data_IF_302268939107
#
_entry.id   IF_302268939107
#
_cell.length_a   1.000
_cell.length_b   1.000
_cell.length_c   1.000
_cell.angle_alpha   90.00
_cell.angle_beta   90.00
_cell.angle_gamma   90.00
#
_symmetry.space_group_name_H-M   'P 1'
#
loop_
_entity.id
_entity.type
_entity.pdbx_description
1 polymer ?
#
# COMPACT_ATOMS: atom_id res chain seq x y z
N UNK A 1 -8.18 12.58 20.61
CA UNK A 1 -7.85 13.04 18.96
C UNK A 1 -6.67 13.25 18.59
N UNK A 2 -6.22 12.18 17.93
CA UNK A 2 -4.64 12.47 17.52
C UNK A 2 -4.83 12.53 15.81
N UNK A 3 -4.80 13.75 15.34
CA UNK A 3 -5.03 13.98 14.09
C UNK A 3 -3.63 14.78 13.11
N UNK A 4 -2.53 14.50 14.36
CA UNK A 4 -1.11 15.00 13.93
C UNK A 4 0.10 13.96 13.70
N UNK A 5 -0.06 12.87 13.46
CA UNK A 5 0.81 12.03 13.28
C UNK A 5 0.92 11.46 11.37
N UNK A 6 0.15 11.61 10.86
CA UNK A 6 -0.06 11.44 9.71
C UNK A 6 0.93 12.36 8.55
N UNK A 7 0.71 13.30 8.81
CA UNK A 7 0.95 14.53 8.00
C UNK A 7 2.69 14.69 7.78
N UNK A 8 3.13 14.23 9.21
CA UNK A 8 4.25 14.59 9.29
C UNK A 8 5.46 13.40 8.51
N UNK A 9 4.67 12.23 9.06
CA UNK A 9 5.84 10.88 8.62
C UNK A 9 5.42 10.98 6.69
N UNK A 10 3.98 11.37 6.35
CA UNK A 10 3.90 11.86 5.05
C UNK A 10 4.97 13.06 4.52
N UNK A 11 5.00 13.75 4.97
CA UNK A 11 5.86 14.73 4.29
C UNK A 11 7.27 14.62 3.72
N UNK A 12 7.76 13.42 5.33
CA UNK A 12 9.37 13.24 5.46
C UNK A 12 9.47 11.85 4.22
N UNK A 13 8.58 11.18 4.05
CA UNK A 13 8.54 10.05 3.27
C UNK A 13 8.64 10.54 1.57
N UNK A 14 8.05 11.73 0.88
CA UNK A 14 8.30 12.56 -0.17
C UNK A 14 9.54 13.46 -0.02
N UNK A 15 9.62 14.26 0.69
CA UNK A 15 10.70 14.47 1.14
C UNK A 15 12.21 13.70 0.50
N UNK A 16 12.32 12.52 1.27
CA UNK A 16 13.23 11.00 0.96
C UNK A 16 13.13 10.86 -0.51
N UNK A 17 11.92 10.14 -0.67
CA UNK A 17 11.68 9.98 -2.47
C UNK A 17 12.30 10.83 -3.70
N UNK A 18 11.96 12.30 -2.91
CA UNK A 18 12.14 13.33 -3.71
C UNK A 18 14.09 13.65 -4.18
N UNK A 19 14.39 13.51 -2.55
CA UNK A 19 15.96 13.61 -2.52
C UNK A 19 16.42 12.72 -3.16
N UNK A 20 16.22 11.36 -3.06
CA UNK A 20 16.82 10.49 -3.24
C UNK A 20 16.47 10.51 -4.93
N UNK A 21 15.71 10.82 -5.74
CA UNK A 21 15.14 10.38 -6.88
C UNK A 21 15.73 12.15 -7.39
N UNK A 22 16.50 12.93 -7.02
CA UNK A 22 16.93 13.87 -7.79
C UNK A 22 15.81 14.98 -7.99
N UNK A 23 14.74 14.65 -7.33
CA UNK A 23 13.46 15.63 -7.70
C UNK A 23 12.49 14.98 -8.90
N UNK A 24 12.78 13.84 -9.52
CA UNK A 24 12.39 13.22 -10.66
C UNK A 24 11.22 12.23 -10.41
N UNK A 25 10.98 12.08 -9.21
CA UNK A 25 9.75 11.40 -8.67
C UNK A 25 9.24 11.91 -7.22
N UNK A 26 8.08 11.98 -7.12
CA UNK A 26 7.07 12.14 -5.89
C UNK A 26 6.58 11.18 -5.44
N UNK A 27 6.32 11.01 -4.07
CA UNK A 27 5.18 10.04 -3.65
C UNK A 27 3.62 9.56 -4.40
N UNK A 28 3.11 10.54 -4.75
CA UNK A 28 2.27 10.26 -6.13
C UNK A 28 2.22 9.28 -7.10
N UNK A 29 3.62 9.72 -7.67
CA UNK A 29 4.33 8.57 -8.58
C UNK A 29 4.26 7.23 -8.07
N UNK A 30 5.08 7.14 -7.36
CA UNK A 30 5.40 6.06 -6.37
C UNK A 30 3.88 4.92 -6.15
N UNK A 31 3.18 6.02 -5.39
CA UNK A 31 1.54 5.43 -4.98
C UNK A 31 0.96 4.94 -6.43
N UNK A 32 0.83 5.31 -7.84
CA UNK A 32 0.04 5.22 -8.95
C UNK A 32 1.31 4.24 -9.59
N UNK A 33 2.51 3.86 -9.55
CA UNK A 33 3.49 2.77 -9.91
C UNK A 33 2.96 1.10 -9.16
N UNK A 34 2.57 1.85 -7.87
CA UNK A 34 2.41 0.06 -7.43
C UNK A 34 0.98 -0.68 -7.17
N UNK A 35 0.08 0.73 -7.78
CA UNK A 35 -1.25 0.18 -7.78
C UNK A 35 -1.39 -0.31 -9.48
N UNK A 36 -0.08 -0.18 -10.15
CA UNK A 36 -0.60 -0.83 -11.46
C UNK A 36 0.42 -1.85 -11.41
N UNK A 37 1.49 -2.29 -10.36
CA UNK A 37 1.68 -3.54 -10.09
C UNK A 37 1.14 -4.19 -9.48
N UNK A 38 0.31 -3.91 -8.22
CA UNK A 38 -0.78 -4.96 -7.47
C UNK A 38 -1.84 -5.11 -8.39
N UNK A 39 -2.46 -4.44 -9.44
CA UNK A 39 -3.23 -4.54 -10.45
C UNK A 39 -2.92 -5.56 -11.72
N UNK A 40 -1.84 -5.37 -11.96
CA UNK A 40 -1.06 -6.90 -12.98
C UNK A 40 -0.97 -8.08 -11.98
N UNK A 41 -0.32 -8.03 -10.66
CA UNK A 41 -0.38 -9.33 -9.92
C UNK A 41 -1.59 -9.98 -9.16
N UNK A 42 -2.49 -8.92 -9.29
CA UNK A 42 -4.27 -9.11 -9.03
C UNK A 42 -5.08 -10.06 -10.41
N UNK A 43 -4.37 -9.39 -11.37
CA UNK A 43 -5.16 -9.71 -12.89
C UNK A 43 -4.37 -11.15 -12.84
N UNK A 44 -3.43 -11.51 -12.88
CA UNK A 44 -2.53 -12.66 -12.81
C UNK A 44 -3.37 -13.82 -11.48
N UNK A 45 -4.19 -13.40 -10.75
CA UNK A 45 -4.42 -14.16 -9.70
C UNK A 45 -6.01 -13.98 -10.01
N UNK A 46 -6.56 -13.92 -10.90
CA UNK A 46 -8.01 -13.46 -10.99
C UNK A 46 -8.92 -12.78 -9.97
N UNK A 47 -8.30 -11.94 -9.20
CA UNK A 47 -9.06 -11.33 -8.46
C UNK A 47 -9.64 -9.79 -9.69
N UNK A 48 -11.15 -9.41 -9.16
CA UNK A 48 -11.33 -8.48 -10.49
C UNK A 48 -11.80 -7.79 -8.98
N UNK A 49 -12.18 -5.89 -9.70
CA UNK A 49 -12.06 -4.86 -8.92
C UNK A 49 -13.44 -4.27 -9.93
N UNK A 50 -14.06 -4.05 -8.87
CA UNK A 50 -15.44 -2.59 -9.01
C UNK A 50 -14.46 -1.53 -8.98
N UNK A 51 -13.74 -1.17 -8.59
CA UNK A 51 -12.71 -0.07 -8.31
C UNK A 51 -11.61 -0.24 -8.36
N UNK A 52 -10.63 0.47 -8.75
CA UNK A 52 -8.92 0.81 -8.62
C UNK A 52 -8.64 1.93 -8.71
N UNK A 53 -8.74 2.88 -7.71
CA UNK A 53 -8.45 4.33 -7.88
C UNK A 53 -6.72 4.83 -6.77
N UNK A 54 -6.48 6.01 -7.17
CA UNK A 54 -5.48 6.62 -6.34
C UNK A 54 -6.08 7.89 -6.05
N UNK A 55 -6.39 8.19 -4.64
CA UNK A 55 -7.25 9.71 -4.28
C UNK A 55 -5.60 10.44 -4.53
N UNK A 56 -5.46 10.99 -4.91
CA UNK A 56 -4.13 12.41 -5.20
C UNK A 56 -3.88 13.21 -3.88
N UNK A 57 -4.85 13.24 -3.71
CA UNK A 57 -5.01 14.57 -2.65
C UNK A 57 -4.45 14.47 -1.47
N UNK A 58 -5.05 12.70 -0.86
CA UNK A 58 -4.19 12.03 0.20
C UNK A 58 -2.97 11.03 -0.63
N UNK A 59 -2.95 10.59 -1.54
CA UNK A 59 -1.67 9.37 -1.39
C UNK A 59 -2.01 8.49 -1.00
N UNK A 60 -3.43 7.93 -1.48
CA UNK A 60 -4.04 7.08 -1.02
C UNK A 60 -4.43 5.83 -2.30
N UNK A 61 -4.53 4.92 -2.64
CA UNK A 61 -4.77 3.79 -3.17
C UNK A 61 -6.46 3.21 -2.67
N UNK A 62 -7.30 3.42 -3.29
CA UNK A 62 -8.67 2.86 -3.02
C UNK A 62 -8.93 1.66 -3.79
N UNK A 63 -9.33 0.52 -2.99
CA UNK A 63 -10.13 -0.82 -4.29
C UNK A 63 -11.58 -0.85 -3.49
N UNK A 64 -12.06 -1.87 -4.41
CA UNK A 64 -13.30 -2.49 -4.19
C UNK A 64 -13.38 -3.29 -4.94
N UNK A 65 -13.22 -4.61 -4.43
CA UNK A 65 -13.59 -6.02 -4.62
C UNK A 65 -14.68 -6.24 -5.35
N UNK A 66 -14.76 -6.83 -6.57
CA UNK A 66 -15.68 -7.44 -7.14
C UNK A 66 -16.65 -8.50 -6.05
N UNK A 67 -18.05 -8.45 -5.90
CA UNK A 67 -18.64 -9.57 -5.47
C UNK A 67 -18.48 -9.39 -3.33
N UNK A 68 -17.84 -8.28 -3.39
CA UNK A 68 -17.41 -7.89 -1.78
C UNK A 68 -17.90 -6.51 -1.51
N UNK A 69 -19.11 -6.00 -1.96
CA UNK A 69 -19.73 -5.09 -1.45
C UNK A 69 -19.35 -3.70 -0.14
N UNK A 70 -19.43 -4.52 1.23
CA UNK A 70 -19.55 -4.41 2.14
C UNK A 70 -17.58 -3.78 2.64
N UNK A 71 -16.60 -4.24 1.84
CA UNK A 71 -14.96 -4.04 1.69
C UNK A 71 -14.79 -3.00 1.44
N UNK A 72 -14.24 -2.20 1.85
CA UNK A 72 -13.34 -1.23 1.23
C UNK A 72 -11.82 -1.63 1.57
N UNK A 73 -10.62 -1.67 0.48
CA UNK A 73 -9.22 -1.76 0.60
C UNK A 73 -8.71 -0.57 0.72
N UNK A 74 -7.52 -0.08 1.39
CA UNK A 74 -6.85 0.84 0.73
C UNK A 74 -5.74 0.83 1.15
N UNK A 75 -4.58 1.16 0.88
CA UNK A 75 -3.05 1.63 0.87
C UNK A 75 -2.81 3.25 1.13
N UNK A 76 -1.80 3.35 1.73
CA UNK A 76 -1.31 4.59 2.29
C UNK A 76 0.75 3.93 2.10
N UNK A 77 1.50 4.90 2.07
CA UNK A 77 3.20 4.49 2.43
C UNK A 77 3.60 4.25 4.14
N UNK A 78 2.47 5.28 4.59
CA UNK A 78 2.75 5.13 6.14
C UNK A 78 1.58 4.35 7.22
N UNK A 79 0.65 3.53 6.16
CA UNK A 79 -0.03 2.60 6.89
C UNK A 79 -0.12 1.38 6.83
N UNK A 80 0.67 1.47 5.46
CA UNK A 80 0.37 0.27 4.43
C UNK A 80 -1.04 -0.46 4.53
N UNK A 81 -1.36 -1.84 3.97
CA UNK A 81 -2.58 -2.15 3.54
C UNK A 81 -3.72 -2.17 4.74
N UNK A 82 -5.10 -1.86 4.31
CA UNK A 82 -6.09 -2.30 5.23
C UNK A 82 -7.47 -2.26 4.67
N UNK A 83 -8.50 -3.18 5.42
CA UNK A 83 -9.34 -2.94 4.88
C UNK A 83 -10.61 -2.58 5.82
N UNK A 84 -11.72 -1.97 5.41
CA UNK A 84 -12.89 -1.52 6.32
C UNK A 84 -13.83 -2.49 6.24
N UNK A 85 -14.24 -3.48 7.17
CA UNK A 85 -15.22 -4.08 7.53
C UNK A 85 -16.21 -2.98 8.45
N UNK A 86 -18.07 -3.88 8.55
CA UNK A 86 -19.02 -3.21 9.18
C UNK A 86 -18.29 -3.24 10.63
N UNK A 87 -17.21 -4.02 11.78
CA UNK A 87 -16.64 -3.99 12.83
C UNK A 87 -15.28 -3.07 13.14
N UNK A 88 -15.27 -2.46 11.93
CA UNK A 88 -13.87 -1.87 12.40
C UNK A 88 -12.85 -1.74 10.89
N UNK A 89 -11.75 -1.08 11.16
CA UNK A 89 -10.73 -1.46 10.46
C UNK A 89 -10.04 -2.51 10.25
N UNK A 90 -8.98 -2.79 9.26
CA UNK A 90 -8.30 -4.45 9.87
C UNK A 90 -6.64 -3.92 8.88
N UNK A 91 -5.91 -3.99 9.52
CA UNK A 91 -4.59 -3.94 8.68
C UNK A 91 -4.13 -5.46 7.93
N UNK A 92 -3.35 -5.35 6.92
CA UNK A 92 -2.47 -6.58 6.22
C UNK A 92 -1.10 -6.27 7.13
N UNK A 93 -0.43 -7.08 7.16
CA UNK A 93 0.60 -7.37 7.68
C UNK A 93 1.33 -8.68 6.41
N UNK A 94 2.80 -8.70 6.31
CA UNK A 94 3.70 -9.40 5.94
C UNK A 94 3.81 -10.17 6.97
N UNK A 95 4.09 -11.62 7.41
CA UNK A 95 4.13 -11.94 8.52
C UNK A 95 3.69 -11.83 9.71
N UNK A 96 4.26 -12.14 10.80
CA UNK A 96 4.31 -11.69 12.74
C UNK A 96 4.90 -10.77 12.65
N UNK A 97 5.80 -10.06 12.55
CA UNK A 97 6.60 -8.66 12.97
C UNK A 97 5.95 -7.67 12.14
N UNK A 98 6.26 -6.55 13.04
CA UNK A 98 5.70 -5.12 12.35
C UNK A 98 6.83 -4.43 11.53
N UNK A 99 7.11 -5.10 10.69
CA UNK A 99 8.67 -4.05 9.97
C UNK A 99 8.04 -3.39 9.08
N UNK A 100 8.81 -2.18 8.77
CA UNK A 100 8.74 -1.51 7.70
C UNK A 100 8.34 -2.12 6.26
N UNK A 101 9.09 -3.16 6.18
CA UNK A 101 8.43 -3.95 4.55
C UNK A 101 7.19 -4.39 4.93
N UNK A 102 6.07 -4.72 5.66
CA UNK A 102 4.36 -5.02 5.86
C UNK A 102 3.98 -3.29 5.11
N UNK A 103 4.75 -1.92 4.90
CA UNK A 103 4.34 -1.00 4.97
C UNK A 103 4.38 -1.08 3.32
N UNK A 104 4.84 -1.81 2.43
CA UNK A 104 5.15 -1.31 1.28
C UNK A 104 5.16 -3.26 0.91
N UNK A 105 4.30 -3.61 1.01
CA UNK A 105 4.36 -5.51 0.76
C UNK A 105 5.04 -5.73 -0.94
N UNK A 106 5.36 -7.04 -1.39
CA UNK A 106 5.47 -7.27 -2.77
C UNK A 106 3.60 -7.72 -3.63
N UNK A 107 3.78 -6.91 -4.45
CA UNK A 107 2.77 -6.69 -5.27
C UNK A 107 1.55 -8.36 -5.30
N UNK A 108 3.00 -9.51 -5.29
CA UNK A 108 2.01 -10.77 -5.56
C UNK A 108 1.41 -11.17 -3.87
N UNK A 109 2.08 -11.14 -2.90
CA UNK A 109 1.52 -10.71 -1.74
C UNK A 109 0.08 -10.00 -1.12
N UNK A 110 0.24 -8.98 -1.74
CA UNK A 110 -1.19 -8.19 -1.80
C UNK A 110 -1.98 -9.40 -3.06
N UNK A 111 -1.55 -9.30 -3.81
CA UNK A 111 -2.57 -9.87 -4.90
C UNK A 111 -3.59 -11.10 -4.08
N UNK A 112 -2.38 -11.84 -3.28
CA UNK A 112 -2.67 -13.47 -3.05
C UNK A 112 -3.55 -12.98 -1.90
N UNK A 113 -3.86 -11.75 -0.69
CA UNK A 113 -4.14 -11.29 0.34
C UNK A 113 -5.67 -10.54 -0.14
N UNK A 114 -5.99 -10.10 -1.18
CA UNK A 114 -7.16 -9.95 -2.05
C UNK A 114 -7.46 -10.80 -2.42
N UNK A 115 -7.28 -12.01 -2.86
CA UNK A 115 -7.51 -13.50 -3.40
C UNK A 115 -8.58 -13.86 -2.04
N UNK A 116 -7.94 -14.08 -0.61
CA UNK A 116 -8.26 -14.37 0.21
C UNK A 116 -9.84 -13.53 0.93
N UNK A 117 -9.73 -11.96 0.90
CA UNK A 117 -10.43 -11.12 0.99
C UNK A 117 -11.66 -11.04 0.16
N UNK A 118 -11.46 -11.81 -1.11
CA UNK A 118 -12.78 -11.83 -2.10
C UNK A 118 -13.38 -13.28 -1.61
N UNK A 119 -12.65 -14.34 -1.17
CA UNK A 119 -13.48 -15.17 -0.44
C UNK A 119 -14.27 -14.88 1.00
N UNK A 120 -13.92 -14.02 1.50
CA UNK A 120 -15.11 -13.60 2.55
C UNK A 120 -14.14 -13.49 3.64
N UNK A 121 -12.98 -14.27 3.71
CA UNK A 121 -12.12 -14.41 4.72
C UNK A 121 -11.37 -13.07 5.15
N UNK A 122 -11.54 -12.54 6.90
CA UNK A 122 -11.45 -11.13 7.05
C UNK A 122 -10.08 -11.33 8.10
N UNK A 123 -8.90 -11.49 7.64
CA UNK A 123 -8.25 -11.68 8.29
C UNK A 123 -7.50 -10.64 8.34
N UNK A 124 -6.84 -10.04 9.42
CA UNK A 124 -6.10 -8.57 9.49
C UNK A 124 -5.40 -8.42 10.97
N UNK A 125 -5.15 -7.41 11.34
CA UNK A 125 -4.54 -6.83 12.74
C UNK A 125 -5.40 -5.26 13.02
N UNK A 126 -5.32 -5.12 14.31
CA UNK A 126 -6.00 -4.07 14.90
C UNK A 126 -5.52 -3.18 14.98
N UNK A 127 -3.84 -3.37 15.73
CA UNK A 127 -2.62 -2.58 15.68
C UNK A 127 -1.99 -1.88 14.24
N UNK A 128 -1.68 -0.65 14.23
CA UNK A 128 -0.85 -0.44 12.94
C UNK A 128 0.85 -1.33 13.31
N UNK A 129 1.19 -0.81 12.06
CA UNK A 129 2.80 -1.08 11.51
C UNK A 129 3.18 0.08 12.32
N UNK A 130 4.71 -0.38 12.87
CA UNK A 130 5.55 0.61 13.00
C UNK A 130 5.61 1.73 12.14
N UNK A 131 5.42 3.28 12.25
CA UNK A 131 6.00 4.18 11.57
C UNK A 131 6.81 4.25 10.61
N UNK A 132 6.79 4.35 9.41
CA UNK A 132 7.84 4.55 8.04
C UNK A 132 8.84 5.35 8.92
N UNK A 133 10.16 4.53 8.65
CA UNK A 133 11.17 5.61 8.99
C UNK A 133 11.99 6.16 8.02
N UNK A 134 11.66 7.60 7.73
CA UNK A 134 12.28 8.16 6.41
C UNK A 134 13.86 8.02 5.90
N UNK A 135 14.48 7.55 6.99
CA UNK A 135 15.77 7.10 7.07
C UNK A 135 16.08 5.79 6.60
N UNK A 136 15.71 5.07 6.23
CA UNK A 136 15.31 3.72 6.01
C UNK A 136 15.62 3.59 4.46
N UNK A 137 17.09 3.36 3.78
CA UNK A 137 17.57 3.14 2.35
C UNK A 137 16.67 2.49 1.83
N UNK A 138 16.33 1.06 2.77
CA UNK A 138 15.97 0.28 1.91
C UNK A 138 14.06 0.25 1.31
N UNK A 139 13.20 1.00 2.60
CA UNK A 139 11.82 1.33 2.43
C UNK A 139 11.99 2.53 0.92
N UNK A 140 12.69 3.78 1.13
CA UNK A 140 13.17 4.33 0.13
C UNK A 140 13.58 4.23 -1.39
N UNK A 141 14.06 3.14 -1.39
CA UNK A 141 15.05 2.23 -2.71
C UNK A 141 13.71 1.76 -3.02
N UNK A 142 12.82 1.12 -2.14
CA UNK A 142 12.13 0.21 -2.90
C UNK A 142 10.65 1.09 -3.59
N UNK A 143 10.31 1.93 -2.70
CA UNK A 143 9.54 3.08 -3.26
C UNK A 143 9.66 3.59 -4.71
N UNK A 144 10.78 3.84 -4.76
CA UNK A 144 11.35 4.57 -6.10
C UNK A 144 11.08 3.54 -6.98
N UNK A 145 11.68 2.32 -6.87
CA UNK A 145 11.60 1.09 -8.17
C UNK A 145 10.12 1.42 -8.49
N UNK A 146 9.06 1.57 -7.60
CA UNK A 146 7.23 1.60 -8.11
C UNK A 146 7.46 2.78 -9.04
N UNK A 147 7.61 4.05 -7.92
CA UNK A 147 7.36 4.80 -9.19
C UNK A 147 8.12 5.06 -10.09
N UNK A 148 9.19 4.33 -10.52
CA UNK A 148 9.48 4.17 -12.20
C UNK A 148 8.77 2.83 -12.87
N UNK A 149 7.74 2.10 -12.25
CA UNK A 149 7.09 1.01 -13.35
C UNK A 149 8.10 -0.14 -13.33
N UNK A 150 9.42 -0.42 -12.78
CA UNK A 150 10.57 -0.83 -12.83
C UNK A 150 10.83 -1.69 -12.13
N UNK A 151 9.85 -2.48 -12.21
CA UNK A 151 10.01 -4.19 -10.92
C UNK A 151 11.70 -4.59 -10.85
N UNK A 152 12.44 -4.36 -10.18
CA UNK A 152 13.55 -4.96 -10.01
C UNK A 152 14.67 -6.49 -9.36
N UNK A 153 13.01 -7.02 -9.11
CA UNK A 153 12.38 -8.43 -8.32
C UNK A 153 12.05 -8.90 -9.57
N UNK A 154 11.05 -8.38 -10.23
CA UNK A 154 10.28 -8.91 -11.22
C UNK A 154 11.08 -9.75 -12.75
N UNK A 155 9.83 -10.78 -13.24
CA UNK A 155 11.22 -11.84 -14.03
C UNK A 155 11.57 -11.40 -15.49
#
# INVERSE_FOLDING_TARGET
>A
MPEATHGMTYESLDGAVRTRSNGRLTMADTVHGYLEDVRHAAGIMQVEFDSADVDQQRVVVELALTGVPDVRVNWSPDLGWCFAGGDGVWLYRVGIESDAASLVPDPDEVAGWLRVLATGERTGHQDPPAPPDPDDEALVDRLLTFGTGTDPYGP
#
